data_IF_552927445530
#
_entry.id   IF_552927445530
#
_cell.length_a   1.000
_cell.length_b   1.000
_cell.length_c   1.000
_cell.angle_alpha   90.00
_cell.angle_beta   90.00
_cell.angle_gamma   90.00
#
_symmetry.space_group_name_H-M   'P 1'
#
loop_
_entity.id
_entity.type
_entity.pdbx_description
1 polymer ?
#
# COMPACT_ATOMS: atom_id res chain seq x y z
N UNK A 1 11.74 14.18 35.04
CA UNK A 1 12.60 12.98 34.52
C UNK A 1 11.65 12.51 33.34
N UNK A 2 12.84 12.61 31.91
CA UNK A 2 12.59 11.69 31.30
C UNK A 2 12.93 10.40 31.24
N UNK A 3 11.79 9.54 31.18
CA UNK A 3 11.50 8.05 31.59
C UNK A 3 12.55 8.02 30.40
N UNK A 4 13.66 6.88 30.09
CA UNK A 4 14.68 6.36 29.26
C UNK A 4 13.58 5.41 28.50
N UNK A 5 13.56 6.37 27.47
CA UNK A 5 12.69 5.18 26.16
C UNK A 5 13.48 4.30 25.89
N UNK A 6 12.51 2.85 25.92
CA UNK A 6 13.44 1.89 25.56
C UNK A 6 14.44 2.04 23.98
N UNK A 7 15.36 1.01 23.52
CA UNK A 7 15.79 1.02 21.92
C UNK A 7 14.75 0.40 21.75
N UNK A 8 13.73 -0.50 21.75
CA UNK A 8 12.47 -1.27 21.40
C UNK A 8 11.64 0.17 20.69
N UNK A 9 10.75 0.97 21.22
CA UNK A 9 10.46 1.88 21.34
C UNK A 9 10.35 2.82 20.85
N UNK A 10 12.31 3.23 20.35
CA UNK A 10 12.40 4.20 20.03
C UNK A 10 12.86 3.60 18.10
N UNK A 11 13.00 2.51 17.77
CA UNK A 11 12.46 1.08 16.63
C UNK A 11 11.83 1.48 16.24
N UNK A 12 10.27 1.43 17.04
CA UNK A 12 8.94 1.63 16.77
C UNK A 12 8.36 2.75 16.05
N UNK A 13 9.25 3.99 16.77
CA UNK A 13 8.69 5.45 16.77
C UNK A 13 9.73 5.61 14.77
N UNK A 14 11.24 5.47 14.82
CA UNK A 14 11.75 5.33 13.90
C UNK A 14 11.14 4.66 12.33
N UNK A 15 9.96 3.63 12.74
CA UNK A 15 10.08 2.93 11.45
C UNK A 15 8.33 3.14 11.49
N UNK A 16 7.91 3.65 12.21
CA UNK A 16 6.39 4.41 12.26
C UNK A 16 5.61 2.75 12.42
N UNK A 17 5.69 1.61 13.37
CA UNK A 17 5.11 0.44 13.14
C UNK A 17 3.88 0.25 12.72
N UNK A 18 2.53 1.61 13.11
CA UNK A 18 1.27 1.93 13.02
C UNK A 18 1.21 2.03 12.06
N UNK A 19 2.05 2.45 11.10
CA UNK A 19 1.28 2.85 9.41
C UNK A 19 1.63 1.68 8.62
N UNK A 20 1.98 0.42 9.22
CA UNK A 20 2.66 -1.13 8.45
C UNK A 20 0.96 -1.45 7.94
N UNK A 21 -0.03 -0.87 8.88
CA UNK A 21 -1.57 -1.56 8.49
C UNK A 21 -1.30 -1.41 7.02
N UNK A 22 -0.94 -0.37 6.39
CA UNK A 22 -1.22 -0.07 4.60
C UNK A 22 -0.35 -1.00 3.64
N UNK A 23 0.25 -2.00 4.34
CA UNK A 23 1.07 -3.37 4.04
C UNK A 23 0.54 -4.22 4.49
N UNK A 24 0.48 -4.70 5.07
CA UNK A 24 -0.57 -5.49 5.87
C UNK A 24 -2.00 -6.03 5.46
N UNK A 25 -2.98 -5.30 5.22
CA UNK A 25 -3.99 -5.35 4.75
C UNK A 25 -4.38 -5.76 3.55
N UNK A 26 -3.54 -5.62 2.73
CA UNK A 26 -3.63 -5.72 1.11
C UNK A 26 -3.08 -7.10 0.84
N UNK A 27 -1.86 -7.36 1.47
CA UNK A 27 -1.72 -8.76 1.76
C UNK A 27 -2.88 -9.65 2.56
N UNK A 28 -2.89 -9.51 3.65
CA UNK A 28 -4.00 -10.12 4.39
C UNK A 28 -5.43 -10.51 3.34
N UNK A 29 -5.63 -9.39 2.51
CA UNK A 29 -6.67 -9.43 1.11
C UNK A 29 -6.41 -10.26 0.58
N UNK A 30 -5.16 -10.79 -0.07
CA UNK A 30 -4.82 -11.09 -1.16
C UNK A 30 -4.28 -13.18 -0.23
N UNK A 31 -4.82 -13.23 0.99
CA UNK A 31 -3.99 -14.47 1.51
C UNK A 31 -6.02 -14.97 1.45
N UNK A 32 -7.27 -13.97 1.84
CA UNK A 32 -8.19 -14.63 1.76
C UNK A 32 -8.92 -14.69 0.43
N UNK A 33 -8.60 -13.81 -0.58
CA UNK A 33 -9.34 -14.02 -1.85
C UNK A 33 -8.25 -15.55 -2.44
N UNK A 34 -7.05 -15.87 -2.16
CA UNK A 34 -6.53 -17.30 -2.74
C UNK A 34 -7.26 -18.14 -1.34
N UNK A 35 -7.89 -18.13 -0.41
CA UNK A 35 -8.84 -19.03 0.32
C UNK A 35 -9.95 -19.14 -0.33
N UNK A 36 -10.72 -18.21 -0.41
CA UNK A 36 -11.62 -17.84 -1.25
C UNK A 36 -12.19 -18.59 -2.35
N UNK A 37 -11.11 -18.75 -3.21
CA UNK A 37 -10.77 -18.96 -4.86
C UNK A 37 -10.42 -20.44 -4.69
N UNK A 38 -9.83 -21.36 -2.79
CA UNK A 38 -9.16 -22.47 -3.45
C UNK A 38 -8.06 -22.54 -3.56
N UNK A 39 -7.27 -21.58 -3.96
CA UNK A 39 -6.11 -21.55 -4.34
C UNK A 39 -4.90 -22.38 -3.04
N UNK A 40 -3.95 -22.81 -3.71
CA UNK A 40 -3.33 -23.85 -2.56
C UNK A 40 -2.40 -22.11 -2.13
N UNK A 41 -1.69 -22.23 -1.36
CA UNK A 41 -0.69 -20.92 -0.66
C UNK A 41 0.63 -21.59 -0.37
N UNK A 42 1.29 -21.26 -1.38
CA UNK A 42 2.89 -21.74 -1.53
C UNK A 42 4.04 -21.29 0.01
N UNK A 43 3.84 -21.76 1.10
CA UNK A 43 4.27 -21.33 2.22
C UNK A 43 5.77 -20.48 1.82
N UNK A 44 6.77 -21.36 1.02
CA UNK A 44 7.87 -20.38 1.43
C UNK A 44 8.21 -19.37 0.55
N UNK A 45 7.30 -19.56 -0.91
CA UNK A 45 7.12 -18.32 -1.54
C UNK A 45 6.63 -16.72 -0.82
N UNK A 46 5.11 -17.35 -0.30
CA UNK A 46 5.09 -16.44 0.93
C UNK A 46 5.22 -15.63 1.64
N UNK A 47 6.21 -16.21 2.61
CA UNK A 47 7.40 -15.78 3.58
C UNK A 47 7.97 -15.11 3.29
N UNK A 48 8.78 -15.58 1.87
CA UNK A 48 10.10 -14.95 1.45
C UNK A 48 9.60 -13.50 0.82
N UNK A 49 7.83 -13.21 0.27
CA UNK A 49 7.55 -12.31 0.20
C UNK A 49 7.19 -11.12 1.39
N UNK A 50 6.49 -11.75 1.74
CA UNK A 50 6.28 -10.90 2.76
C UNK A 50 7.01 -10.68 4.04
N UNK A 51 8.30 -11.28 3.91
CA UNK A 51 9.51 -10.59 4.87
C UNK A 51 10.41 -9.55 4.10
N UNK A 52 10.14 -10.12 2.75
CA UNK A 52 10.93 -8.89 1.66
C UNK A 52 10.14 -7.58 2.17
N UNK A 53 8.82 -7.87 1.55
CA UNK A 53 7.73 -6.26 1.53
C UNK A 53 7.90 -5.74 2.75
N UNK A 54 8.04 -6.93 4.25
CA UNK A 54 7.50 -5.65 5.43
C UNK A 54 8.43 -5.05 5.67
N UNK A 55 10.16 -5.62 5.55
CA UNK A 55 11.40 -5.08 5.95
C UNK A 55 11.35 -4.07 4.88
N UNK A 56 11.27 -3.90 4.01
CA UNK A 56 11.41 -2.66 2.87
C UNK A 56 10.67 -1.80 3.20
N UNK A 57 9.23 -1.83 3.90
CA UNK A 57 8.29 -1.01 4.12
C UNK A 57 8.51 -0.09 5.48
N UNK A 58 9.21 -0.99 6.10
CA UNK A 58 10.04 -0.56 7.60
C UNK A 58 11.46 0.43 6.74
N UNK A 59 12.10 -0.46 6.01
CA UNK A 59 13.43 0.77 5.52
C UNK A 59 12.91 1.92 5.01
N UNK A 60 11.68 2.38 3.93
CA UNK A 60 11.37 3.34 3.06
C UNK A 60 10.89 4.40 4.84
N UNK A 61 10.30 3.76 5.45
CA UNK A 61 9.90 4.91 6.42
C UNK A 61 11.30 5.45 7.16
N UNK A 62 11.94 4.48 7.46
CA UNK A 62 13.35 5.04 8.30
C UNK A 62 14.32 5.76 7.68
N UNK A 63 14.01 5.51 6.14
CA UNK A 63 14.79 6.50 4.95
C UNK A 63 14.47 8.41 5.02
N UNK A 64 12.55 8.23 5.38
CA UNK A 64 11.93 9.10 5.23
C UNK A 64 12.00 10.05 6.17
N UNK A 65 12.19 8.89 8.02
CA UNK A 65 12.58 9.88 9.25
C UNK A 65 13.99 10.39 8.95
N UNK A 66 14.67 9.79 8.64
CA UNK A 66 16.06 10.26 8.39
C UNK A 66 16.64 11.49 7.45
N UNK A 67 15.46 11.43 6.55
CA UNK A 67 15.67 12.24 5.46
C UNK A 67 15.13 13.54 5.99
N UNK A 68 13.85 13.29 6.58
CA UNK A 68 12.93 15.01 6.82
C UNK A 68 13.63 15.34 8.18
N UNK A 69 14.38 15.08 8.99
CA UNK A 69 14.36 15.26 10.27
C UNK A 69 15.98 15.97 10.51
N UNK A 70 16.26 16.28 8.86
CA UNK A 70 17.52 17.23 8.75
C UNK A 70 17.11 18.32 8.53
N UNK A 71 15.65 18.73 8.08
CA UNK A 71 15.02 20.01 7.44
C UNK A 71 13.93 20.48 8.50
N UNK A 72 12.47 19.00 9.00
CA UNK A 72 11.91 19.72 10.02
C UNK A 72 11.79 19.89 11.00
N UNK A 73 13.32 20.27 11.50
CA UNK A 73 13.36 20.60 12.81
C UNK A 73 13.28 19.28 14.33
N UNK A 74 12.95 17.96 14.03
CA UNK A 74 12.29 17.41 14.29
C UNK A 74 13.54 16.09 14.93
N UNK A 75 13.76 15.92 15.94
CA UNK A 75 15.02 15.03 16.33
C UNK A 75 14.93 13.18 16.40
N UNK A 76 15.92 12.80 15.37
CA UNK A 76 15.85 11.45 15.22
C UNK A 76 16.13 10.72 16.67
N UNK A 77 15.05 9.73 17.14
CA UNK A 77 15.25 8.55 17.71
C UNK A 77 16.56 7.91 18.19
N UNK A 78 17.07 8.02 16.98
CA UNK A 78 18.83 7.21 17.46
C UNK A 78 19.64 8.56 16.92
N UNK A 79 20.95 8.07 17.13
CA UNK A 79 22.36 8.90 16.39
C UNK A 79 22.23 8.68 14.82
N UNK A 80 22.57 9.33 14.27
CA UNK A 80 22.58 9.44 12.74
C UNK A 80 23.32 8.37 12.11
N UNK A 81 24.23 7.77 12.88
CA UNK A 81 25.10 6.75 12.53
C UNK A 81 24.03 5.37 12.75
N UNK A 82 23.50 5.51 13.98
CA UNK A 82 22.73 3.95 13.77
C UNK A 82 21.61 3.88 13.44
N UNK A 83 20.95 5.31 13.31
CA UNK A 83 19.90 5.42 11.83
C UNK A 83 20.36 4.59 10.81
N UNK A 84 21.36 5.29 10.21
CA UNK A 84 22.15 4.69 9.02
C UNK A 84 22.11 2.95 8.51
N UNK A 85 22.70 2.70 9.95
CA UNK A 85 23.15 1.24 10.30
C UNK A 85 21.90 0.51 10.02
N UNK A 86 20.63 0.41 10.73
CA UNK A 86 19.19 -0.08 10.86
C UNK A 86 18.76 0.29 10.01
N UNK A 87 18.77 1.39 8.72
CA UNK A 87 18.25 1.65 7.58
C UNK A 87 19.08 -0.18 6.34
N UNK A 88 20.18 0.26 6.25
CA UNK A 88 21.04 -0.44 5.80
C UNK A 88 21.10 -1.82 6.00
N UNK A 89 20.41 -2.31 7.33
CA UNK A 89 20.28 -3.86 7.93
C UNK A 89 19.00 -4.07 6.90
N UNK A 90 17.85 -3.28 7.42
CA UNK A 90 16.73 -3.43 6.48
C UNK A 90 16.95 -3.82 4.97
N UNK A 91 17.19 -2.51 4.21
CA UNK A 91 17.31 -2.67 3.09
C UNK A 91 17.99 -3.96 2.79
N UNK A 92 19.41 -4.56 3.34
CA UNK A 92 20.01 -5.51 2.78
C UNK A 92 19.27 -6.96 3.21
N UNK A 93 18.40 -7.13 4.08
CA UNK A 93 17.80 -8.23 4.62
C UNK A 93 16.53 -8.51 3.40
N UNK A 94 16.03 -7.45 3.36
CA UNK A 94 14.53 -7.55 2.65
C UNK A 94 15.52 -7.23 1.00
N UNK A 95 16.40 -6.82 0.31
CA UNK A 95 17.30 -7.54 -0.97
C UNK A 95 17.09 -8.81 -0.78
N UNK A 96 17.85 -9.43 -0.07
CA UNK A 96 18.51 -10.94 0.04
C UNK A 96 16.95 -11.74 -0.27
N UNK A 97 16.18 -11.40 0.26
CA UNK A 97 14.76 -12.12 0.53
C UNK A 97 14.16 -11.97 -0.72
N UNK A 98 14.26 -10.41 -1.11
CA UNK A 98 13.37 -10.39 -2.64
C UNK A 98 14.32 -11.21 -4.11
N UNK A 99 15.31 -10.76 -3.95
CA UNK A 99 16.57 -11.62 -4.72
C UNK A 99 15.80 -13.46 -4.62
N UNK A 100 15.91 -13.97 -3.20
CA UNK A 100 15.55 -15.34 -3.33
C UNK A 100 14.58 -15.80 -3.46
N UNK A 101 13.58 -14.52 -3.14
CA UNK A 101 11.85 -15.08 -4.39
C UNK A 101 12.33 -14.90 -5.76
N UNK A 102 12.77 -14.00 -6.47
CA UNK A 102 13.14 -13.99 -7.66
C UNK A 102 13.40 -15.23 -8.04
N UNK A 103 14.55 -15.74 -6.86
CA UNK A 103 15.44 -16.94 -7.73
C UNK A 103 14.30 -18.34 -7.52
N UNK A 104 13.37 -18.27 -6.83
CA UNK A 104 12.43 -19.30 -6.61
C UNK A 104 11.08 -18.80 -7.64
N UNK A 105 10.70 -17.97 -7.87
CA UNK A 105 9.66 -17.71 -8.89
C UNK A 105 10.17 -17.46 -10.63
N UNK A 106 10.53 -16.34 -10.42
CA UNK A 106 11.03 -15.67 -12.42
C UNK A 106 11.07 -14.20 -12.76
N UNK A 107 11.48 -13.76 -13.52
CA UNK A 107 12.08 -12.52 -14.32
C UNK A 107 10.93 -11.66 -13.95
N UNK A 108 9.54 -11.30 -13.96
CA UNK A 108 8.32 -10.89 -13.67
C UNK A 108 8.93 -10.55 -12.19
N UNK A 109 8.90 -11.06 -11.27
CA UNK A 109 9.00 -10.94 -9.92
C UNK A 109 10.59 -10.18 -9.19
N UNK A 110 11.62 -10.24 -10.25
CA UNK A 110 12.52 -9.40 -10.03
C UNK A 110 12.41 -8.47 -10.54
N UNK A 111 11.47 -7.92 -11.53
CA UNK A 111 11.33 -6.67 -12.49
C UNK A 111 10.54 -5.65 -11.68
N UNK A 112 9.49 -6.37 -11.18
CA UNK A 112 8.52 -5.99 -10.45
C UNK A 112 9.22 -5.25 -9.04
N UNK A 113 9.51 -6.18 -8.42
CA UNK A 113 10.39 -6.24 -7.17
C UNK A 113 11.00 -5.02 -7.17
N UNK A 114 12.02 -4.78 -8.07
CA UNK A 114 13.48 -4.29 -8.67
C UNK A 114 12.92 -2.68 -8.90
N UNK A 115 11.77 -2.35 -9.22
CA UNK A 115 10.66 -1.30 -9.63
C UNK A 115 10.46 -0.83 -8.43
N UNK A 116 10.04 -1.90 -7.33
CA UNK A 116 9.00 -1.16 -6.27
C UNK A 116 10.17 -0.58 -5.10
N UNK A 117 11.63 -1.70 -5.25
CA UNK A 117 12.59 -1.32 -4.20
C UNK A 117 13.53 0.46 -5.36
N UNK A 118 13.51 0.35 -6.46
CA UNK A 118 13.80 1.64 -6.56
C UNK A 118 12.91 3.03 -6.30
N UNK A 119 11.56 2.81 -6.77
CA UNK A 119 10.55 3.73 -6.65
C UNK A 119 10.40 3.86 -4.92
N UNK A 120 10.83 3.12 -3.85
CA UNK A 120 10.45 3.53 -2.67
C UNK A 120 11.47 4.51 -2.15
N UNK A 121 12.76 3.86 -2.55
CA UNK A 121 14.09 4.56 -2.22
C UNK A 121 14.12 5.62 -2.68
N UNK A 122 13.76 6.40 -4.22
CA UNK A 122 13.71 7.68 -4.36
C UNK A 122 12.46 8.41 -4.35
N UNK A 123 11.51 7.52 -3.47
CA UNK A 123 10.59 8.15 -3.04
C UNK A 123 10.50 9.27 -2.32
N UNK A 124 11.93 9.41 -1.31
CA UNK A 124 12.18 10.36 -0.50
C UNK A 124 13.32 10.87 -0.96
N UNK A 125 14.76 9.84 -1.18
CA UNK A 125 15.69 9.85 -1.33
C UNK A 125 16.09 10.49 -3.09
N UNK A 126 17.04 11.11 -3.49
CA UNK A 126 17.42 11.94 -4.76
C UNK A 126 17.23 12.84 -5.14
N UNK A 127 17.52 13.51 -6.27
CA UNK A 127 17.78 14.66 -7.15
C UNK A 127 16.32 15.84 -7.08
N UNK A 128 15.11 14.49 -6.95
CA UNK A 128 13.44 14.41 -7.33
C UNK A 128 13.07 14.18 -6.40
N UNK A 129 12.81 14.20 -5.36
CA UNK A 129 12.05 13.18 -4.80
C UNK A 129 10.61 13.21 -5.36
N UNK A 130 10.65 11.64 -5.35
CA UNK A 130 8.63 11.30 -5.48
C UNK A 130 7.77 12.09 -4.93
N UNK A 131 8.26 12.15 -3.62
CA UNK A 131 7.26 12.79 -2.13
C UNK A 131 7.33 14.24 -1.97
N UNK A 132 8.02 15.22 -3.37
CA UNK A 132 7.86 16.06 -3.27
C UNK A 132 6.76 17.05 -4.63
N UNK A 133 6.85 15.81 -5.20
CA UNK A 133 5.62 15.86 -6.96
C UNK A 133 4.13 15.30 -6.09
N UNK A 134 3.48 16.08 -7.17
CA UNK A 134 1.76 15.30 -7.36
C UNK A 134 1.34 13.99 -7.95
N UNK A 135 2.60 12.86 -7.16
CA UNK A 135 2.30 12.12 -7.73
C UNK A 135 2.30 11.21 -6.04
N UNK A 136 2.72 11.33 -5.21
CA UNK A 136 2.83 10.41 -3.76
C UNK A 136 1.42 10.06 -3.72
N UNK A 137 0.02 10.01 -3.79
CA UNK A 137 -1.17 9.24 -3.89
C UNK A 137 -1.16 8.36 -5.16
N UNK A 138 -0.90 8.73 -6.43
CA UNK A 138 -1.00 7.34 -7.20
C UNK A 138 0.38 6.32 -6.90
N UNK A 139 1.47 6.59 -6.45
CA UNK A 139 2.69 5.94 -6.04
C UNK A 139 1.87 4.38 -4.59
N UNK A 140 1.62 5.53 -3.73
CA UNK A 140 1.32 5.22 -2.82
C UNK A 140 0.18 4.25 -2.99
N UNK A 141 -1.03 4.46 -3.54
CA UNK A 141 -2.12 3.72 -3.83
C UNK A 141 -1.60 2.24 -5.14
N UNK A 142 -0.89 2.39 -5.97
CA UNK A 142 -0.08 1.77 -7.20
C UNK A 142 0.66 0.48 -6.07
N UNK A 143 1.81 0.91 -5.33
CA UNK A 143 2.58 0.32 -4.69
C UNK A 143 1.66 -0.60 -3.40
N UNK A 144 1.36 0.03 -2.60
CA UNK A 144 0.38 -0.91 -1.59
C UNK A 144 -0.79 -1.60 -1.62
N UNK A 145 -1.85 -0.68 -2.89
CA UNK A 145 -3.36 -1.21 -3.36
C UNK A 145 -3.19 -2.14 -4.30
N UNK A 146 -2.13 -2.04 -5.31
CA UNK A 146 -2.25 -3.28 -6.55
C UNK A 146 -1.07 -4.41 -6.74
N UNK A 147 0.57 -3.63 -6.42
CA UNK A 147 1.49 -4.35 -6.43
C UNK A 147 1.44 -5.54 -5.32
N UNK A 148 1.21 -5.20 -4.17
CA UNK A 148 1.02 -5.73 -3.03
C UNK A 148 0.05 -7.43 -3.56
N UNK A 149 -0.94 -6.93 -3.69
CA UNK A 149 -2.31 -7.97 -4.55
C UNK A 149 -1.64 -8.92 -5.40
N UNK A 150 -0.84 -8.28 -6.42
CA UNK A 150 -1.07 -8.25 -7.41
C UNK A 150 0.48 -9.51 -7.31
N UNK A 151 1.22 -9.05 -6.72
CA UNK A 151 2.69 -10.31 -6.37
C UNK A 151 2.34 -11.57 -5.80
N UNK A 152 1.07 -11.46 -4.36
CA UNK A 152 0.60 -11.98 -3.52
C UNK A 152 0.16 -13.07 -4.54
N UNK A 153 -0.58 -12.72 -5.14
CA UNK A 153 -1.98 -13.65 -5.95
C UNK A 153 -0.64 -14.31 -6.92
N UNK A 154 0.50 -13.06 -7.74
CA UNK A 154 0.93 -14.17 -8.78
C UNK A 154 1.78 -15.29 -8.39
N UNK A 155 2.73 -14.90 -7.29
CA UNK A 155 3.24 -16.16 -6.92
C UNK A 155 2.57 -17.48 -6.30
N UNK A 156 1.50 -17.19 -5.72
CA UNK A 156 0.63 -18.32 -5.22
C UNK A 156 -0.56 -18.74 -6.34
N UNK A 157 -0.96 -18.65 -7.71
CA UNK A 157 -1.57 -18.99 -8.35
C UNK A 157 -0.85 -19.67 -9.57
N UNK A 158 -1.62 -20.18 -10.62
CA UNK A 158 -0.86 -21.09 -11.52
C UNK A 158 -0.19 -20.16 -12.38
N UNK A 159 0.87 -20.38 -12.88
CA UNK A 159 2.04 -19.51 -13.89
C UNK A 159 0.87 -19.62 -15.20
N UNK A 160 0.63 -18.18 -15.56
CA UNK A 160 0.42 -17.65 -16.56
C UNK A 160 -0.84 -17.43 -16.44
N UNK A 161 -1.43 -17.20 -15.29
CA UNK A 161 -3.00 -16.81 -14.90
C UNK A 161 -3.66 -15.05 -15.15
N UNK A 162 -1.95 -14.72 -15.20
CA UNK A 162 -2.25 -12.76 -15.39
C UNK A 162 -1.81 -13.18 -16.45
N UNK A 163 -0.62 -13.47 -17.14
CA UNK A 163 -0.10 -12.58 -18.23
C UNK A 163 1.14 -14.44 -18.39
N UNK A 164 1.62 -14.34 -19.93
CA UNK A 164 2.46 -14.98 -19.95
C UNK A 164 3.62 -14.13 -20.72
N UNK A 165 4.91 -14.29 -20.12
CA UNK A 165 5.69 -13.25 -20.88
C UNK A 165 7.17 -14.84 -21.11
N UNK A 166 7.21 -14.92 -22.64
CA UNK A 166 8.32 -15.80 -23.30
C UNK A 166 9.08 -14.43 -23.87
N UNK A 167 10.47 -14.79 -23.20
CA UNK A 167 11.48 -13.51 -23.78
C UNK A 167 12.53 -14.94 -24.22
N UNK A 168 13.23 -14.62 -25.80
CA UNK A 168 13.87 -15.73 -26.40
C UNK A 168 15.11 -14.79 -27.32
N UNK A 169 15.99 -15.13 -27.58
CA UNK A 169 17.20 -13.95 -28.56
C UNK A 169 16.57 -13.48 -29.88
N UNK A 170 14.95 -13.74 -30.53
CA UNK A 170 14.84 -13.00 -31.43
C UNK A 170 13.57 -12.69 -31.04
N UNK A 171 12.87 -12.92 -29.98
CA UNK A 171 11.20 -12.60 -29.90
C UNK A 171 10.76 -12.67 -28.01
N UNK A 172 10.29 -11.24 -27.96
CA UNK A 172 9.41 -11.05 -26.77
C UNK A 172 7.88 -10.99 -26.77
N UNK A 173 6.93 -12.18 -26.49
CA UNK A 173 5.80 -12.16 -26.49
C UNK A 173 5.51 -12.08 -25.13
N UNK A 174 4.12 -11.32 -25.01
CA UNK A 174 4.03 -10.87 -24.03
C UNK A 174 1.91 -11.17 -24.52
N UNK A 175 1.71 -11.83 -23.60
CA UNK A 175 -0.10 -12.30 -23.95
C UNK A 175 -0.37 -11.94 -22.27
N UNK A 176 -1.59 -11.18 -22.50
CA UNK A 176 -2.26 -10.61 -20.99
C UNK A 176 -3.50 -10.91 -20.79
N UNK A 177 -4.30 -11.99 -20.28
CA UNK A 177 -5.49 -12.22 -19.71
C UNK A 177 -5.91 -11.35 -18.94
N UNK A 178 -7.22 -10.91 -19.74
CA UNK A 178 -7.87 -9.77 -19.38
C UNK A 178 -8.96 -9.85 -18.59
N UNK A 179 -9.49 -10.94 -18.49
CA UNK A 179 -10.16 -11.73 -17.22
C UNK A 179 -9.91 -11.86 -15.93
N UNK A 180 -8.46 -12.36 -15.75
CA UNK A 180 -8.05 -12.32 -14.75
C UNK A 180 -7.28 -11.16 -14.22
N UNK A 181 -7.01 -10.11 -15.24
CA UNK A 181 -6.39 -9.01 -14.66
C UNK A 181 -7.56 -7.86 -14.22
N UNK A 182 -8.45 -8.32 -14.75
CA UNK A 182 -9.90 -7.12 -14.53
C UNK A 182 -9.86 -7.50 -13.13
N UNK A 183 -9.95 -8.57 -12.88
CA UNK A 183 -10.65 -8.86 -11.56
C UNK A 183 -9.55 -8.77 -10.36
N UNK A 184 -8.22 -8.57 -11.05
CA UNK A 184 -7.16 -8.30 -9.94
C UNK A 184 -7.45 -6.94 -9.33
N UNK A 185 -7.57 -5.84 -10.84
CA UNK A 185 -8.15 -4.24 -11.07
C UNK A 185 -9.05 -3.98 -9.47
N UNK A 186 -10.14 -5.16 -9.92
CA UNK A 186 -11.46 -4.59 -9.16
C UNK A 186 -11.37 -4.97 -7.66
N UNK A 187 -10.33 -6.22 -7.82
CA UNK A 187 -9.98 -6.61 -5.91
C UNK A 187 -9.49 -5.47 -5.14
N UNK A 188 -8.21 -4.73 -6.41
CA UNK A 188 -7.63 -3.54 -5.48
C UNK A 188 -7.98 -2.63 -5.36
N UNK A 189 -8.80 -1.98 -6.08
CA UNK A 189 -9.62 -0.65 -5.96
C UNK A 189 -9.72 -0.24 -4.81
N UNK A 190 -10.20 -1.56 -3.97
CA UNK A 190 -10.32 -1.02 -2.32
C UNK A 190 -9.04 -0.02 -1.80
N UNK A 191 -7.95 -1.44 -1.54
CA UNK A 191 -6.71 -0.67 -1.54
C UNK A 191 -5.95 0.52 -1.80
N UNK A 192 -5.82 0.53 -3.20
CA UNK A 192 -5.34 1.34 -3.87
C UNK A 192 -6.05 3.02 -4.22
N UNK A 193 -7.46 3.11 -3.62
CA UNK A 193 -8.13 4.18 -3.60
C UNK A 193 -8.37 4.59 -1.71
N UNK A 194 -8.25 3.53 -1.32
CA UNK A 194 -8.17 4.32 0.36
C UNK A 194 -6.71 4.28 1.07
N UNK A 195 -5.77 3.59 0.43
CA UNK A 195 -4.29 4.31 0.51
C UNK A 195 -4.05 5.57 -0.18
N UNK A 196 -4.05 6.00 -1.35
CA UNK A 196 -3.85 6.85 -1.84
C UNK A 196 -4.60 8.27 -1.50
N UNK A 197 -5.91 7.74 -0.58
CA UNK A 197 -6.73 8.86 0.64
C UNK A 197 -6.25 8.95 1.67
N UNK A 198 -5.37 8.25 2.36
CA UNK A 198 -4.63 8.51 3.08
C UNK A 198 -3.71 9.29 3.15
N UNK A 199 -3.02 9.04 1.96
CA UNK A 199 -1.60 10.05 1.25
C UNK A 199 -2.16 11.64 0.98
N UNK A 200 -3.62 11.99 0.15
CA UNK A 200 -3.96 13.35 0.21
C UNK A 200 -4.35 13.50 1.11
N UNK A 201 -4.90 13.01 1.87
CA UNK A 201 -5.43 13.53 3.83
C UNK A 201 -4.00 14.26 4.42
N UNK A 202 -3.22 13.34 4.28
CA UNK A 202 -1.79 13.96 4.90
C UNK A 202 -1.52 15.52 4.41
N UNK A 203 -1.76 15.34 3.26
CA UNK A 203 -0.82 16.20 1.81
C UNK A 203 -2.07 17.82 2.10
N UNK A 204 -3.57 17.24 2.39
CA UNK A 204 -4.13 18.40 2.53
C UNK A 204 -4.46 18.83 3.79
N UNK A 205 -3.77 18.36 5.11
CA UNK A 205 -3.92 18.55 5.98
C UNK A 205 -2.13 19.26 6.40
N UNK A 206 -1.65 19.18 5.27
CA UNK A 206 0.38 19.88 5.53
C UNK A 206 0.15 20.75 4.43
N UNK A 207 -0.79 21.14 3.43
CA UNK A 207 -0.65 22.07 2.37
C UNK A 207 0.00 23.42 2.54
N UNK A 208 -0.38 24.21 3.18
CA UNK A 208 0.32 25.66 3.35
C UNK A 208 1.78 25.02 4.46
N UNK A 209 2.33 23.73 4.82
CA UNK A 209 3.41 24.02 5.70
C UNK A 209 4.10 23.50 4.53
N UNK A 210 3.47 22.51 3.49
CA UNK A 210 4.65 21.70 2.26
C UNK A 210 4.68 23.10 1.38
N UNK A 211 3.58 23.92 1.02
CA UNK A 211 4.40 25.25 0.42
C UNK A 211 5.19 25.85 0.43
N UNK A 212 4.91 26.61 2.03
CA UNK A 212 6.51 27.22 2.61
C UNK A 212 7.70 26.54 2.20
N UNK A 213 8.06 25.30 2.38
CA UNK A 213 9.28 24.79 1.84
C UNK A 213 9.26 24.20 0.72
N UNK A 214 8.53 25.01 -0.34
CA UNK A 214 8.81 24.36 -2.19
C UNK A 214 8.31 22.98 -2.33
N UNK A 215 7.66 22.16 -1.81
CA UNK A 215 6.56 21.56 -1.62
C UNK A 215 5.45 21.01 -2.13
N UNK A 216 5.43 20.78 -3.54
CA UNK A 216 4.07 21.06 -4.13
C UNK A 216 3.06 19.68 -4.51
N UNK A 217 2.41 19.36 -3.70
CA UNK A 217 1.55 17.79 -3.85
C UNK A 217 0.48 18.15 -4.16
N UNK A 218 -0.27 16.84 -4.31
CA UNK A 218 -1.73 17.23 -5.39
C UNK A 218 -2.93 17.77 -5.26
N UNK A 219 -2.85 18.05 -3.79
CA UNK A 219 -3.71 18.99 -3.47
C UNK A 219 -3.45 20.64 -3.88
N UNK A 220 -2.84 20.84 -4.05
CA UNK A 220 -1.92 21.81 -4.75
C UNK A 220 -2.89 22.51 -6.10
N UNK A 221 -2.34 21.53 -7.10
CA UNK A 221 -2.93 21.36 -8.36
C UNK A 221 -4.15 21.33 -8.40
N UNK A 222 -5.03 20.34 -7.66
CA UNK A 222 -6.58 20.32 -7.51
C UNK A 222 -7.22 21.16 -7.11
N UNK A 223 -6.76 22.55 -6.22
CA UNK A 223 -7.14 23.22 -5.54
C UNK A 223 -8.93 23.24 -5.02
N UNK A 224 -9.68 23.52 -5.15
CA UNK A 224 -11.39 23.07 -4.47
C UNK A 224 -11.97 21.80 -5.24
N UNK A 225 -10.72 21.15 -6.48
CA UNK A 225 -11.56 19.63 -6.71
C UNK A 225 -10.52 18.37 -5.45
N UNK A 226 -9.90 18.92 -4.81
CA UNK A 226 -9.14 18.16 -3.48
C UNK A 226 -9.67 17.38 -2.96
N UNK A 227 -10.84 17.64 -2.18
CA UNK A 227 -12.29 17.45 -1.16
C UNK A 227 -12.83 16.55 -1.88
N UNK A 228 -13.73 17.21 -3.15
CA UNK A 228 -14.34 16.12 -4.11
C UNK A 228 -13.73 15.15 -4.22
N UNK A 229 -12.36 15.05 -4.77
CA UNK A 229 -11.07 13.76 -5.54
C UNK A 229 -11.44 12.76 -4.18
N UNK A 230 -11.03 13.18 -3.07
CA UNK A 230 -11.19 12.55 -1.33
C UNK A 230 -12.30 11.74 -1.20
N UNK A 231 -13.49 12.61 -1.32
CA UNK A 231 -14.65 11.58 -1.37
C UNK A 231 -14.79 10.65 -2.58
N UNK A 232 -14.75 11.09 -3.75
CA UNK A 232 -15.02 10.39 -4.93
C UNK A 232 -14.12 9.07 -4.66
N UNK A 233 -13.07 9.05 -4.33
CA UNK A 233 -11.91 7.66 -4.30
C UNK A 233 -12.90 6.73 -2.85
N UNK A 234 -13.54 7.23 -2.41
CA UNK A 234 -13.79 6.14 -1.27
C UNK A 234 -15.67 5.43 -2.08
N UNK A 235 -16.04 6.24 -2.39
CA UNK A 235 -17.08 5.96 -3.46
C UNK A 235 -16.81 4.90 -4.49
N UNK A 236 -15.79 5.11 -5.43
CA UNK A 236 -14.95 4.16 -6.57
C UNK A 236 -14.85 2.94 -5.92
N UNK A 237 -14.25 2.92 -4.18
CA UNK A 237 -14.37 1.24 -3.38
C UNK A 237 -15.48 0.96 -3.97
N UNK A 238 -16.49 1.45 -3.07
CA UNK A 238 -17.87 0.34 -3.15
C UNK A 238 -18.24 0.23 -4.59
N UNK A 239 -18.56 1.23 -5.57
CA UNK A 239 -18.85 0.72 -6.93
C UNK A 239 -18.08 -0.64 -7.28
N UNK A 240 -16.99 -0.18 -7.11
CA UNK A 240 -15.91 -1.47 -7.98
C UNK A 240 -16.29 -2.90 -7.07
N UNK A 241 -16.21 -2.55 -6.04
CA UNK A 241 -16.86 -3.92 -5.14
C UNK A 241 -18.20 -4.12 -5.22
N UNK A 242 -19.28 -3.30 -5.43
CA UNK A 242 -20.66 -4.23 -5.84
C UNK A 242 -20.34 -5.00 -7.40
N UNK A 243 -19.41 -4.17 -8.59
CA UNK A 243 -19.22 -4.73 -9.75
C UNK A 243 -18.32 -6.03 -9.57
N UNK A 244 -17.74 -6.06 -8.67
CA UNK A 244 -17.18 -7.69 -8.54
C UNK A 244 -18.01 -8.63 -8.12
N UNK A 245 -19.00 -8.25 -7.58
CA UNK A 245 -19.85 -8.91 -7.14
C UNK A 245 -20.54 -9.12 -8.18
N UNK A 246 -21.82 -8.17 -9.26
CA UNK A 246 -22.25 -8.56 -10.11
C UNK A 246 -21.69 -9.20 -11.28
N UNK A 247 -20.22 -9.40 -11.14
CA UNK A 247 -19.61 -10.27 -12.24
C UNK A 247 -19.22 -11.74 -11.95
N UNK A 248 -19.71 -11.91 -10.73
CA UNK A 248 -19.29 -13.10 -10.17
C UNK A 248 -18.03 -13.49 -9.87
N UNK A 249 -17.09 -12.32 -9.42
CA UNK A 249 -15.78 -12.45 -9.20
C UNK A 249 -15.79 -12.37 -7.87
N UNK A 250 -16.46 -12.55 -6.65
CA UNK A 250 -16.91 -12.24 -5.20
C UNK A 250 -18.57 -12.85 -5.09
N UNK A 251 -18.81 -13.80 -4.53
CA UNK A 251 -20.09 -14.13 -4.26
C UNK A 251 -20.86 -12.93 -3.23
N UNK A 252 -21.96 -13.45 -3.53
CA UNK A 252 -23.09 -11.90 -2.84
C UNK A 252 -23.01 -11.31 -1.21
N UNK A 253 -22.30 -12.67 -0.47
CA UNK A 253 -21.59 -12.40 1.03
C UNK A 253 -21.19 -11.31 0.93
N UNK A 254 -20.25 -10.76 0.25
CA UNK A 254 -19.20 -9.82 -0.03
C UNK A 254 -19.83 -8.70 0.27
N UNK A 255 -21.27 -8.37 -0.36
CA UNK A 255 -22.10 -7.19 -0.37
C UNK A 255 -22.28 -6.66 0.86
N UNK A 256 -22.42 -7.65 1.91
CA UNK A 256 -21.92 -6.60 3.63
C UNK A 256 -20.99 -6.06 4.04
N UNK A 257 -19.58 -6.02 3.39
CA UNK A 257 -18.89 -5.27 2.98
C UNK A 257 -19.41 -3.42 2.98
N UNK A 258 -20.26 -3.84 2.10
CA UNK A 258 -21.20 -1.95 1.42
C UNK A 258 -21.56 -1.65 2.89
N UNK A 259 -21.78 -1.97 4.06
CA UNK A 259 -22.41 -1.56 5.52
C UNK A 259 -21.04 -0.50 5.92
N UNK A 260 -19.75 -0.50 5.89
CA UNK A 260 -18.77 0.02 6.07
C UNK A 260 -18.96 1.47 5.19
N UNK A 261 -19.80 1.69 4.47
CA UNK A 261 -20.12 3.08 3.64
C UNK A 261 -20.48 4.16 4.43
N UNK A 262 -21.51 3.85 5.86
CA UNK A 262 -21.83 4.36 6.76
C UNK A 262 -21.31 5.30 7.58
N UNK A 263 -20.25 4.88 8.47
CA UNK A 263 -19.48 5.15 8.97
C UNK A 263 -18.16 6.00 8.52
N UNK A 264 -17.59 5.27 6.88
CA UNK A 264 -16.95 5.83 6.16
C UNK A 264 -17.47 7.49 5.66
N UNK A 265 -18.62 7.53 5.21
CA UNK A 265 -19.24 8.25 4.75
C UNK A 265 -19.81 9.75 5.77
N UNK A 266 -19.69 9.54 7.16
CA UNK A 266 -19.52 10.11 8.01
C UNK A 266 -17.85 11.05 8.39
N UNK A 267 -17.00 10.01 8.30
CA UNK A 267 -16.00 10.47 8.18
C UNK A 267 -15.17 11.21 7.62
N UNK A 268 -16.07 11.02 6.11
CA UNK A 268 -15.57 11.84 5.10
C UNK A 268 -16.36 13.76 5.00
N UNK A 269 -18.04 13.03 5.48
CA UNK A 269 -18.12 14.62 5.97
C UNK A 269 -17.33 15.26 7.23
N UNK A 270 -16.78 14.75 7.72
CA UNK A 270 -16.21 15.18 9.22
C UNK A 270 -15.03 15.64 8.52
N UNK A 271 -14.03 15.02 7.69
CA UNK A 271 -12.54 15.64 7.42
C UNK A 271 -13.22 17.12 6.07
N UNK A 272 -14.55 16.84 5.38
CA UNK A 272 -14.40 17.71 4.64
C UNK A 272 -14.61 19.15 5.55
N UNK A 273 -15.29 19.38 6.79
CA UNK A 273 -15.59 20.64 7.56
C UNK A 273 -14.07 21.09 7.86
N UNK A 274 -13.10 20.27 8.37
CA UNK A 274 -11.75 20.70 8.99
C UNK A 274 -10.59 19.73 8.33
N UNK A 275 -9.42 20.01 7.96
CA UNK A 275 -7.88 19.53 7.65
C UNK A 275 -7.56 20.13 8.69
N UNK A 276 -7.14 19.04 10.08
CA UNK A 276 -6.34 19.15 10.70
C UNK A 276 -5.56 18.17 10.68
N UNK A 277 -4.61 18.03 10.81
CA UNK A 277 -3.89 16.62 11.47
C UNK A 277 -3.74 15.61 12.23
N UNK A 278 -3.61 16.64 13.58
CA UNK A 278 -3.98 16.10 15.04
C UNK A 278 -5.45 15.87 15.01
N UNK A 279 -6.56 16.07 14.57
CA UNK A 279 -7.96 15.61 14.71
C UNK A 279 -8.51 15.19 13.87
N UNK A 280 -8.59 15.13 12.37
CA UNK A 280 -8.99 14.52 11.21
C UNK A 280 -8.49 13.87 10.83
N UNK A 281 -7.13 13.67 10.00
CA UNK A 281 -6.20 12.91 9.44
C UNK A 281 -6.34 11.05 9.83
N UNK A 282 -6.56 11.00 11.15
CA UNK A 282 -6.65 9.39 11.72
C UNK A 282 -8.19 9.17 11.17
N UNK A 283 -9.19 10.03 10.78
CA UNK A 283 -10.44 9.13 9.75
C UNK A 283 -10.01 8.78 8.83
N UNK A 284 -8.80 9.07 7.94
CA UNK A 284 -8.70 8.39 6.58
C UNK A 284 -8.04 6.84 6.74
N UNK A 285 -6.97 7.06 7.97
CA UNK A 285 -6.73 5.69 8.69
C UNK A 285 -8.07 4.73 8.78
N UNK A 286 -8.96 5.39 9.58
CA UNK A 286 -10.11 4.41 9.98
C UNK A 286 -10.91 4.01 8.96
N UNK A 287 -10.86 4.85 7.85
CA UNK A 287 -11.74 4.75 6.34
C UNK A 287 -10.89 3.60 5.82
N UNK A 288 -9.68 3.58 6.03
CA UNK A 288 -8.77 2.10 5.18
C UNK A 288 -9.13 1.08 5.97
N UNK A 289 -9.32 0.87 7.57
CA UNK A 289 -9.25 -0.05 8.44
C UNK A 289 -10.46 -0.71 7.65
N UNK A 290 -11.59 0.26 8.22
CA UNK A 290 -12.95 -0.61 7.46
C UNK A 290 -13.10 -0.85 6.43
N UNK A 291 -12.90 -0.17 5.14
CA UNK A 291 -12.92 -0.67 3.84
C UNK A 291 -12.34 -2.35 3.75
N UNK A 292 -10.95 -1.96 3.75
CA UNK A 292 -10.07 -3.00 3.57
C UNK A 292 -10.17 -4.31 4.41
N UNK A 293 -9.92 -3.81 5.64
CA UNK A 293 -10.47 -4.91 6.98
C UNK A 293 -12.39 -5.29 6.97
N UNK A 294 -13.15 -4.57 6.12
CA UNK A 294 -14.17 -5.15 5.78
C UNK A 294 -14.26 -6.04 4.55
N UNK A 295 -13.40 -5.80 4.00
CA UNK A 295 -13.73 -6.77 2.44
C UNK A 295 -12.40 -7.85 2.55
N UNK A 296 -11.88 -8.16 3.56
CA UNK A 296 -11.10 -8.71 4.12
C UNK A 296 -12.15 -9.85 4.52
N UNK A 297 -13.15 -9.81 5.79
CA UNK A 297 -13.94 -10.66 6.21
C UNK A 297 -15.05 -10.84 5.41
N UNK A 298 -15.33 -9.77 4.77
CA UNK A 298 -16.80 -10.70 3.36
C UNK A 298 -15.87 -11.45 2.67
N UNK A 299 -14.57 -11.24 2.24
CA UNK A 299 -13.98 -12.31 1.33
C UNK A 299 -13.84 -13.71 2.33
N UNK A 300 -13.34 -13.51 3.17
CA UNK A 300 -13.14 -15.18 4.02
C UNK A 300 -14.17 -15.55 4.11
N UNK A 301 -15.61 -14.86 4.48
CA UNK A 301 -16.68 -15.31 4.96
C UNK A 301 -17.36 -16.25 3.84
N UNK A 302 -16.89 -15.20 2.71
CA UNK A 302 -17.63 -16.16 1.35
C UNK A 302 -16.84 -17.10 0.79
N UNK A 303 -15.68 -17.09 1.53
CA UNK A 303 -15.04 -18.55 1.21
C UNK A 303 -15.31 -19.75 2.34
N UNK A 304 -15.61 -19.59 3.11
CA UNK A 304 -16.55 -20.27 4.00
C UNK A 304 -17.89 -20.82 3.63
N UNK A 305 -18.51 -19.88 2.90
CA UNK A 305 -19.93 -20.30 2.46
C UNK A 305 -20.01 -21.03 1.00
N UNK A 306 -19.42 -20.70 0.03
CA UNK A 306 -18.95 -21.41 -0.50
C UNK A 306 -18.22 -22.70 -1.01
N UNK A 307 -17.54 -23.45 0.16
CA UNK A 307 -16.96 -24.69 0.74
C UNK A 307 -18.33 -25.94 1.56
#
# INVERSE_FOLDING_TARGET
MRSKTSNTERFIEFVEIRTKITSLLPFLMSLAFLFYRRQPVNTERTLLFFGSMFLFDLATTAINNYIDTKTNGQRLPFSRSTGRLIIYLLLSASTVLGLMLAYRTDLVVLLLGGLCFLCGVFYTWGPVPISRLPLGEIFSGLFYGLFIPFLMLYINMPPGTFFTLNVDWHTVRFVLNLGPAFALVLLSAGPICATANIMLANNLCDLEKDMAVGRYTLPFFLGRQALPVFAGLYYVTYLTWAVSVALNILSPVCLLALFTIIPVHKNICRFRKEQIKEKTFALSVQNYILIVGGQILAIFSGGLING
#
